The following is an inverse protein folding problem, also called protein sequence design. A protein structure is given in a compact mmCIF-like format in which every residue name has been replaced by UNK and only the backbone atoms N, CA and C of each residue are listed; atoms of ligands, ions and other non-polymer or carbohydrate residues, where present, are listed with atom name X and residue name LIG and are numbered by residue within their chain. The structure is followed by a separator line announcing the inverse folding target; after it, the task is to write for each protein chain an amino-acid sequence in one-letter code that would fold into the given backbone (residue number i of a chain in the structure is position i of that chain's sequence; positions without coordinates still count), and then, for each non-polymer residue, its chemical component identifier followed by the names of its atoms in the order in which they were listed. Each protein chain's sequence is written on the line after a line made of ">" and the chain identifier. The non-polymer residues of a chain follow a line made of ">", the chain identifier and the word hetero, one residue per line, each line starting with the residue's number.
data_IF_113378930606
#
_entry.id   IF_113378930606
#
_cell.length_a   1.000
_cell.length_b   1.000
_cell.length_c   1.000
_cell.angle_alpha   90.00
_cell.angle_beta   90.00
_cell.angle_gamma   90.00
#
_symmetry.space_group_name_H-M   'P 1'
#
loop_
_entity.id
_entity.type
_entity.pdbx_description
1 polymer ?
#
# COMPACT_ATOMS: atom_id res chain seq x y z
N UNK A 1 9.58 -4.40 -12.58
CA UNK A 1 9.97 -4.02 -11.42
C UNK A 1 10.00 -2.49 -11.88
N UNK A 2 9.66 -1.97 -12.51
CA UNK A 2 9.37 0.01 -12.86
C UNK A 2 7.79 -0.01 -13.02
N UNK A 3 6.76 -0.57 -13.75
CA UNK A 3 5.93 -0.15 -13.50
C UNK A 3 4.74 -0.70 -11.97
N UNK A 4 5.06 -1.23 -11.39
CA UNK A 4 4.32 -2.34 -10.20
C UNK A 4 4.89 -1.53 -9.49
N UNK A 5 6.17 -0.80 -9.33
CA UNK A 5 6.37 -0.49 -8.27
C UNK A 5 5.97 1.27 -8.24
N UNK A 6 6.62 1.96 -8.98
CA UNK A 6 6.54 3.00 -8.91
C UNK A 6 5.31 4.13 -9.62
N UNK A 7 4.61 3.61 -10.44
CA UNK A 7 3.31 3.92 -11.33
C UNK A 7 2.10 3.83 -11.40
N UNK A 8 1.92 2.49 -10.33
CA UNK A 8 0.82 1.36 -10.24
C UNK A 8 0.29 2.14 -8.55
N UNK A 9 1.36 2.22 -7.83
CA UNK A 9 1.17 2.36 -5.97
C UNK A 9 1.11 3.83 -5.74
N UNK A 10 1.65 4.57 -6.38
CA UNK A 10 1.87 6.19 -6.53
C UNK A 10 0.24 6.51 -7.23
N UNK A 11 0.02 5.84 -7.96
CA UNK A 11 -1.55 6.18 -8.60
C UNK A 11 -2.61 6.39 -7.43
N UNK A 12 -2.59 5.40 -6.91
CA UNK A 12 -3.79 5.02 -5.96
C UNK A 12 -3.67 5.94 -4.67
N UNK A 13 -2.22 6.36 -4.35
CA UNK A 13 -2.31 7.33 -3.16
C UNK A 13 -1.86 9.31 -3.73
N UNK A 14 -2.47 9.19 -4.75
CA UNK A 14 -2.51 10.19 -5.75
C UNK A 14 -4.05 10.31 -5.44
N UNK A 15 -4.75 9.46 -6.02
CA UNK A 15 -6.71 9.52 -6.27
C UNK A 15 -7.22 9.09 -5.09
N UNK A 16 -6.20 9.29 -3.76
CA UNK A 16 -6.63 9.06 -2.38
C UNK A 16 -6.30 10.67 -1.71
N UNK A 17 -5.34 10.97 -2.08
CA UNK A 17 -5.05 12.79 -1.95
C UNK A 17 -6.23 13.59 -2.70
N UNK A 18 -6.21 13.29 -3.64
CA UNK A 18 -7.24 14.25 -4.73
C UNK A 18 -8.23 14.01 -4.20
N UNK A 19 -9.03 13.02 -3.40
CA UNK A 19 -10.33 12.94 -3.05
C UNK A 19 -10.53 12.84 -1.52
N UNK A 20 -9.29 13.32 -0.95
CA UNK A 20 -9.54 13.56 0.41
C UNK A 20 -10.91 14.48 0.98
N UNK A 21 -11.21 15.50 0.66
CA UNK A 21 -12.37 16.19 1.06
C UNK A 21 -13.54 15.47 1.18
N UNK A 22 -13.70 13.90 0.10
CA UNK A 22 -14.46 12.89 0.24
C UNK A 22 -14.65 12.42 1.59
N UNK A 23 -13.47 11.75 1.92
CA UNK A 23 -12.87 10.72 2.81
C UNK A 23 -13.13 11.84 4.17
N UNK A 24 -13.02 13.31 4.12
CA UNK A 24 -13.08 13.60 5.36
C UNK A 24 -14.80 13.90 5.63
N UNK A 25 -15.65 13.86 4.87
CA UNK A 25 -17.40 13.65 5.31
C UNK A 25 -17.25 12.07 5.54
N UNK A 26 -16.64 11.17 6.02
CA UNK A 26 -16.41 9.97 6.68
C UNK A 26 -16.08 9.16 7.59
N UNK A 27 -15.92 9.53 8.52
CA UNK A 27 -15.31 9.01 9.70
C UNK A 27 -14.40 7.60 9.17
N UNK A 28 -15.63 6.31 9.39
CA UNK A 28 -15.72 5.34 9.32
C UNK A 28 -15.24 4.67 7.89
N UNK A 29 -15.16 5.23 6.66
CA UNK A 29 -14.66 5.42 5.57
C UNK A 29 -12.87 5.23 5.86
N UNK A 30 -12.64 6.47 6.22
CA UNK A 30 -11.10 6.54 6.92
C UNK A 30 -10.37 5.86 7.37
N UNK A 31 -11.31 5.48 8.69
CA UNK A 31 -11.09 4.24 9.78
C UNK A 31 -10.52 2.81 8.96
N UNK A 32 -11.73 2.37 8.30
CA UNK A 32 -11.54 1.14 7.14
C UNK A 32 -11.02 1.00 6.14
N UNK A 33 -10.45 2.19 5.63
CA UNK A 33 -8.79 2.73 4.62
C UNK A 33 -7.55 2.29 5.63
N UNK A 34 -7.32 2.82 6.75
CA UNK A 34 -6.85 2.99 7.74
C UNK A 34 -6.02 1.39 7.70
N UNK A 35 -7.05 0.52 8.60
CA UNK A 35 -7.16 -0.73 8.90
C UNK A 35 -7.04 -1.90 7.58
N UNK A 36 -7.18 -1.27 6.40
CA UNK A 36 -6.71 -1.77 5.25
C UNK A 36 -5.13 -2.18 4.47
N UNK A 37 -5.15 -0.69 4.97
CA UNK A 37 -4.00 -0.49 4.88
C UNK A 37 -2.32 -1.33 5.85
N UNK A 38 -2.96 -1.13 7.08
CA UNK A 38 -2.07 -1.64 7.87
C UNK A 38 -1.91 -3.22 7.97
N UNK A 39 -3.71 -3.99 7.46
CA UNK A 39 -2.91 -5.17 7.56
C UNK A 39 -2.44 -6.29 6.00
N UNK A 40 -2.84 -4.74 4.93
CA UNK A 40 -1.82 -4.93 3.60
C UNK A 40 -0.37 -4.96 4.48
N UNK A 41 -0.08 -4.09 4.83
CA UNK A 41 1.73 -3.64 5.15
C UNK A 41 1.68 -4.49 5.65
N UNK A 42 1.10 -5.02 6.34
CA UNK A 42 1.87 -6.41 7.58
C UNK A 42 1.68 -7.61 7.22
N UNK A 43 0.92 -7.90 6.13
CA UNK A 43 0.79 -9.13 6.00
C UNK A 43 2.09 -8.83 4.73
N UNK A 44 2.61 -7.98 3.82
CA UNK A 44 3.70 -8.22 2.73
C UNK A 44 4.71 -8.18 3.63
N UNK A 45 5.40 -7.28 4.48
CA UNK A 45 6.48 -7.69 5.36
C UNK A 45 6.47 -8.57 6.06
N UNK A 46 5.61 -9.25 6.66
CA UNK A 46 5.95 -11.10 7.20
C UNK A 46 6.46 -11.65 6.03
N UNK A 47 5.49 -11.93 4.62
CA UNK A 47 5.88 -12.78 3.60
C UNK A 47 7.40 -12.42 2.80
N UNK A 48 8.11 -10.64 2.85
CA UNK A 48 9.23 -10.46 2.82
C UNK A 48 10.16 -10.94 3.42
N UNK A 49 10.33 -11.36 4.39
CA UNK A 49 11.22 -11.57 5.58
C UNK A 49 11.91 -13.27 4.91
N UNK A 50 10.53 -14.08 4.87
CA UNK A 50 10.94 -15.32 4.46
C UNK A 50 11.30 -15.75 2.74
N UNK A 51 11.62 -14.68 1.95
CA UNK A 51 12.30 -14.35 0.58
C UNK A 51 13.66 -14.94 0.40
N UNK A 52 13.46 -15.74 0.13
CA UNK A 52 15.11 -16.27 -0.45
C UNK A 52 15.96 -15.47 -1.41
N UNK A 53 14.85 -14.81 -2.69
CA UNK A 53 15.01 -14.16 -3.53
C UNK A 53 15.50 -12.86 -2.75
N UNK A 54 16.41 -11.96 -3.54
CA UNK A 54 16.37 -10.08 -3.31
C UNK A 54 15.66 -9.21 -4.02
N UNK A 55 15.09 -10.06 -5.22
CA UNK A 55 14.47 -8.82 -6.41
C UNK A 55 12.65 -9.43 -5.48
N UNK A 56 12.40 -10.71 -5.14
CA UNK A 56 11.32 -10.43 -4.58
C UNK A 56 10.98 -9.55 -2.91
N UNK A 57 12.46 -10.16 -2.58
CA UNK A 57 12.23 -9.16 -1.26
C UNK A 57 12.03 -7.68 -1.69
N UNK A 58 12.66 -6.97 -2.42
CA UNK A 58 12.56 -5.69 -2.78
C UNK A 58 11.17 -5.09 -3.57
N UNK A 59 10.84 -6.38 -4.46
CA UNK A 59 9.02 -5.88 -4.71
C UNK A 59 7.83 -6.28 -3.28
N UNK A 60 8.25 -7.08 -2.66
CA UNK A 60 7.80 -7.25 -1.62
C UNK A 60 7.61 -5.41 -0.38
N UNK A 61 8.63 -5.33 -0.35
CA UNK A 61 8.99 -4.03 0.30
C UNK A 61 8.31 -2.92 0.23
N UNK A 62 8.49 -2.71 -1.36
CA UNK A 62 7.75 -1.60 -2.07
C UNK A 62 6.25 -1.92 -2.23
N UNK A 63 5.70 -3.22 -1.97
CA UNK A 63 4.04 -3.75 -2.26
C UNK A 63 3.68 -3.11 -0.29
N UNK A 64 4.37 -3.22 0.69
CA UNK A 64 4.02 -3.35 1.97
C UNK A 64 4.04 -1.44 2.02
N UNK A 65 4.18 -0.57 1.19
CA UNK A 65 4.65 0.84 1.71
C UNK A 65 3.82 1.61 0.71
#
# INVERSE_FOLDING_TARGET
>A
ALIHAATLVTAGIFLIARTNRIWECSVYARTVLLWVGAVTSLMRRTMGLVQNDVKRVIAYSTCSQ
#
